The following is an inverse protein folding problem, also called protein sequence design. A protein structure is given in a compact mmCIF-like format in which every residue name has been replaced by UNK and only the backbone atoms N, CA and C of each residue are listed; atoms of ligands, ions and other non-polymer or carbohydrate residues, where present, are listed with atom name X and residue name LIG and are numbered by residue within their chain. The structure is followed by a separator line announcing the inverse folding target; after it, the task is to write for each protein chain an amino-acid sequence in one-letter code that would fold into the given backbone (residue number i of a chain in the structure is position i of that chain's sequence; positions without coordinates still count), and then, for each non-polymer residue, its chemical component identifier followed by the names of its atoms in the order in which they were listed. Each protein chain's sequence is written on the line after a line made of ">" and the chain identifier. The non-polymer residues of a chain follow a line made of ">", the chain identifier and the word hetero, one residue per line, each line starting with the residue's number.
data_IF_000279490282
#
_entry.id   IF_000279490282
#
_cell.length_a   1.000
_cell.length_b   1.000
_cell.length_c   1.000
_cell.angle_alpha   90.00
_cell.angle_beta   90.00
_cell.angle_gamma   90.00
#
_symmetry.space_group_name_H-M   'P 1'
#
loop_
_entity.id
_entity.type
_entity.pdbx_description
1 polymer ?
#
# COMPACT_ATOMS: atom_id res chain seq x y z
N UNK A 1 12.62 18.23 11.93
CA UNK A 1 14.00 17.42 11.85
C UNK A 1 13.95 17.58 10.64
N UNK A 2 14.75 18.06 9.96
CA UNK A 2 15.60 18.24 8.21
C UNK A 2 16.35 16.91 8.40
N UNK A 3 15.84 16.33 6.68
CA UNK A 3 16.26 14.95 6.14
C UNK A 3 17.60 15.11 6.41
N UNK A 4 18.48 15.87 5.95
CA UNK A 4 19.89 15.53 6.19
C UNK A 4 20.03 15.05 7.78
N UNK A 5 19.57 15.85 8.82
CA UNK A 5 19.64 15.70 10.35
C UNK A 5 19.27 14.34 10.13
N UNK A 6 18.22 13.81 9.89
CA UNK A 6 17.68 12.81 10.28
C UNK A 6 18.37 11.10 9.45
N UNK A 7 19.31 11.73 8.45
CA UNK A 7 20.33 10.80 7.79
C UNK A 7 21.13 10.40 8.31
N UNK A 8 22.10 11.43 9.05
CA UNK A 8 23.51 11.50 9.86
C UNK A 8 22.66 10.77 11.31
N UNK A 9 21.55 10.88 11.78
CA UNK A 9 21.23 10.28 13.06
C UNK A 9 21.06 8.74 12.38
N UNK A 10 20.15 8.42 11.82
CA UNK A 10 20.30 7.18 11.27
C UNK A 10 21.61 6.72 10.88
N UNK A 11 22.57 6.98 9.66
CA UNK A 11 23.90 6.71 9.85
C UNK A 11 24.57 5.63 10.68
N UNK A 12 24.66 7.09 11.90
CA UNK A 12 25.05 6.59 12.88
C UNK A 12 24.78 5.75 14.03
N UNK A 13 23.33 5.36 14.24
CA UNK A 13 22.16 4.57 14.54
C UNK A 13 22.95 3.43 14.05
N UNK A 14 22.66 3.35 12.54
CA UNK A 14 23.05 2.03 12.09
C UNK A 14 24.43 1.37 12.05
N UNK A 15 25.64 2.70 12.16
CA UNK A 15 26.71 1.93 12.68
C UNK A 15 26.94 1.29 13.66
N UNK A 16 25.88 1.65 14.88
CA UNK A 16 26.48 1.50 16.17
C UNK A 16 25.83 -0.20 16.29
N UNK A 17 24.42 -0.46 15.22
CA UNK A 17 23.75 -1.63 14.71
C UNK A 17 25.39 -2.46 14.44
N UNK A 18 25.11 -1.95 13.30
CA UNK A 18 26.72 -2.88 13.24
C UNK A 18 27.86 -3.35 13.87
N UNK A 19 28.27 -2.35 14.87
CA UNK A 19 29.07 -2.86 15.91
C UNK A 19 28.74 -4.15 16.85
N UNK A 20 27.23 -3.62 17.23
CA UNK A 20 26.76 -4.17 18.19
C UNK A 20 26.31 -5.76 17.65
N UNK A 21 26.62 -6.18 16.37
CA UNK A 21 26.10 -7.81 15.84
C UNK A 21 28.06 -8.40 15.54
N UNK A 22 27.57 -9.66 15.20
CA UNK A 22 28.62 -10.94 15.18
C UNK A 22 29.21 -10.57 14.04
N UNK A 23 30.68 -10.86 13.74
CA UNK A 23 31.61 -10.18 12.78
C UNK A 23 31.26 -11.11 11.38
N UNK A 24 30.12 -12.20 11.85
CA UNK A 24 29.55 -13.53 10.55
C UNK A 24 28.25 -12.57 9.91
N UNK A 25 27.85 -11.43 10.35
CA UNK A 25 26.60 -10.84 9.75
C UNK A 25 27.13 -10.22 8.33
N UNK A 26 25.91 -11.05 7.86
CA UNK A 26 26.35 -10.88 6.19
C UNK A 26 24.74 -10.10 5.49
N UNK A 27 23.96 -9.41 6.48
CA UNK A 27 22.48 -8.25 6.00
C UNK A 27 23.82 -6.96 5.64
N UNK A 28 24.76 -6.86 6.57
CA UNK A 28 24.88 -5.48 6.34
C UNK A 28 26.37 -5.12 5.14
N UNK A 29 26.52 -4.32 4.18
CA UNK A 29 28.15 -4.63 3.59
C UNK A 29 27.90 -2.73 2.80
N UNK A 30 29.17 -2.52 3.62
CA UNK A 30 29.80 -1.42 3.39
C UNK A 30 30.23 -1.49 1.69
N UNK A 31 30.48 0.03 0.79
CA UNK A 31 30.83 -0.30 -0.42
C UNK A 31 32.10 -1.10 -0.95
N UNK A 32 33.01 -1.48 -0.14
CA UNK A 32 34.12 -2.70 -0.92
C UNK A 32 33.70 -3.85 -0.15
N UNK A 33 32.88 -4.47 0.45
CA UNK A 33 32.56 -5.54 0.70
C UNK A 33 31.21 -6.04 0.14
N UNK A 34 30.50 -5.09 -0.70
CA UNK A 34 29.96 -5.31 -1.50
C UNK A 34 30.71 -5.45 -2.99
N UNK A 35 31.49 -5.00 -3.06
CA UNK A 35 32.33 -4.54 -4.60
C UNK A 35 32.89 -6.38 -4.26
N UNK A 36 33.94 -6.49 -3.34
CA UNK A 36 34.41 -8.21 -2.90
C UNK A 36 33.50 -8.85 -3.45
N UNK A 37 32.45 -8.56 -2.68
CA UNK A 37 31.47 -10.08 -3.23
C UNK A 37 31.14 -10.05 -4.52
N UNK A 38 30.83 -9.33 -4.88
CA UNK A 38 30.68 -9.14 -6.64
C UNK A 38 31.95 -9.89 -7.21
N UNK A 39 33.11 -9.49 -6.84
CA UNK A 39 34.44 -10.13 -7.59
C UNK A 39 34.50 -11.71 -7.21
N UNK A 40 33.97 -12.11 -5.81
CA UNK A 40 33.94 -13.28 -5.21
C UNK A 40 33.12 -14.23 -5.66
N UNK A 41 31.78 -13.97 -6.25
CA UNK A 41 30.63 -14.87 -6.73
C UNK A 41 31.33 -15.16 -8.03
N UNK A 42 31.66 -13.82 -8.78
CA UNK A 42 32.31 -13.73 -10.35
C UNK A 42 33.53 -15.09 -10.49
N UNK A 43 34.28 -15.24 -9.57
CA UNK A 43 35.24 -16.02 -9.40
C UNK A 43 34.90 -17.77 -8.86
N UNK A 44 33.90 -17.46 -8.12
CA UNK A 44 33.02 -18.83 -7.89
C UNK A 44 32.20 -19.67 -8.89
N UNK A 45 31.77 -18.89 -9.46
CA UNK A 45 30.93 -19.13 -10.94
C UNK A 45 31.60 -19.49 -11.82
N UNK A 46 33.69 -18.99 -12.17
CA UNK A 46 34.10 -19.48 -13.00
C UNK A 46 35.14 -20.62 -12.47
N UNK A 47 35.27 -20.89 -11.52
CA UNK A 47 35.37 -22.07 -10.54
C UNK A 47 34.52 -23.19 -10.86
N UNK A 48 33.36 -23.36 -10.44
CA UNK A 48 32.39 -24.05 -10.40
C UNK A 48 32.24 -24.72 -12.33
N UNK A 49 32.48 -23.80 -13.11
CA UNK A 49 32.15 -24.26 -14.49
C UNK A 49 33.62 -24.52 -15.13
N UNK A 50 34.60 -24.47 -14.89
CA UNK A 50 36.00 -24.69 -15.14
C UNK A 50 35.92 -26.71 -14.84
N UNK A 51 36.35 -27.35 -16.03
CA UNK A 51 36.79 -28.67 -15.38
C UNK A 51 37.74 -28.70 -14.47
N UNK A 52 38.52 -29.38 -13.63
CA UNK A 52 39.77 -29.58 -13.19
C UNK A 52 40.23 -28.79 -12.48
N UNK A 53 39.39 -27.76 -12.01
CA UNK A 53 40.18 -26.88 -10.68
C UNK A 53 38.86 -27.29 -9.59
N UNK A 54 39.99 -27.65 -8.87
CA UNK A 54 39.51 -27.69 -6.82
C UNK A 54 38.03 -26.76 -6.38
N UNK A 55 36.90 -27.39 -6.38
CA UNK A 55 35.87 -26.71 -5.89
C UNK A 55 36.01 -26.66 -4.20
N UNK A 56 35.54 -25.86 -3.60
CA UNK A 56 35.31 -25.88 -2.10
C UNK A 56 33.99 -25.41 -2.10
N UNK A 57 33.59 -25.66 -0.50
CA UNK A 57 32.30 -25.35 -0.35
C UNK A 57 31.73 -23.82 -0.18
N UNK A 58 32.91 -23.12 -0.53
CA UNK A 58 32.55 -21.90 -0.71
C UNK A 58 32.04 -21.39 -1.74
N UNK A 59 32.48 -21.87 -2.54
CA UNK A 59 32.18 -21.60 -3.92
C UNK A 59 29.95 -21.73 -4.27
N UNK A 60 30.14 -23.46 -4.03
CA UNK A 60 28.48 -23.44 -3.93
C UNK A 60 27.56 -23.13 -2.68
N UNK A 61 27.77 -22.24 -1.88
CA UNK A 61 27.55 -21.57 -0.85
C UNK A 61 27.12 -19.95 -1.56
N UNK A 62 28.24 -19.39 -2.42
CA UNK A 62 28.20 -18.38 -2.84
C UNK A 62 27.27 -17.96 -3.59
N UNK A 63 27.23 -19.11 -5.06
CA UNK A 63 26.51 -19.34 -6.02
C UNK A 63 25.23 -20.04 -5.62
N UNK A 64 24.90 -20.52 -4.34
CA UNK A 64 23.32 -20.89 -3.83
C UNK A 64 22.41 -19.77 -3.78
N UNK A 65 23.58 -18.20 -2.90
CA UNK A 65 22.82 -17.78 -2.04
C UNK A 65 22.75 -16.76 -2.60
N UNK A 66 23.89 -16.11 -3.82
CA UNK A 66 24.18 -14.71 -4.28
C UNK A 66 24.16 -14.84 -6.01
N UNK A 67 23.97 -14.00 -7.04
CA UNK A 67 23.62 -14.04 -8.39
C UNK A 67 23.77 -12.66 -8.59
N UNK A 68 24.53 -12.41 -9.57
CA UNK A 68 24.50 -11.17 -10.12
C UNK A 68 23.69 -11.02 -11.63
N UNK A 69 23.31 -9.53 -11.25
CA UNK A 69 22.69 -8.67 -12.53
C UNK A 69 23.13 -7.27 -13.03
N UNK A 70 23.75 -7.71 -14.88
CA UNK A 70 23.79 -6.48 -14.69
C UNK A 70 22.53 -5.23 -15.23
N UNK A 71 23.14 -4.16 -14.74
CA UNK A 71 22.08 -3.04 -14.94
C UNK A 71 22.39 -1.91 -15.59
N UNK A 72 22.44 -1.44 -16.76
CA UNK A 72 23.15 -0.41 -17.27
C UNK A 72 24.57 -0.06 -17.12
N UNK A 73 25.38 -1.03 -17.29
CA UNK A 73 26.86 -1.88 -17.08
C UNK A 73 27.70 -2.00 -16.01
N UNK A 74 26.63 -1.56 -15.20
CA UNK A 74 27.03 -2.25 -13.36
C UNK A 74 26.19 -3.34 -13.00
N UNK A 75 27.41 -3.65 -12.43
CA UNK A 75 27.02 -5.23 -11.85
C UNK A 75 26.37 -4.88 -10.86
N UNK A 76 25.04 -5.73 -10.28
CA UNK A 76 24.46 -5.51 -9.12
C UNK A 76 24.04 -6.91 -8.19
N UNK A 77 24.32 -6.96 -7.16
CA UNK A 77 24.19 -8.52 -6.04
C UNK A 77 22.67 -8.45 -5.88
N UNK A 78 22.11 -10.09 -6.37
CA UNK A 78 21.12 -9.87 -6.33
C UNK A 78 20.60 -11.58 -5.64
N UNK A 79 20.00 -11.51 -4.93
CA UNK A 79 19.52 -12.86 -4.10
C UNK A 79 19.41 -14.43 -5.46
N UNK A 80 19.51 -15.13 -5.61
CA UNK A 80 19.50 -16.34 -6.68
C UNK A 80 18.15 -16.60 -6.42
N UNK A 81 17.89 -16.71 -8.36
CA UNK A 81 16.00 -16.82 -8.83
C UNK A 81 16.08 -18.57 -8.42
N UNK A 82 16.04 -18.81 -7.55
CA UNK A 82 15.25 -20.66 -7.93
C UNK A 82 14.32 -21.23 -8.37
N UNK A 83 13.49 -19.87 -8.31
CA UNK A 83 12.19 -20.50 -9.66
C UNK A 83 11.30 -19.20 -10.32
N UNK A 84 11.27 -19.49 -11.62
CA UNK A 84 10.74 -17.85 -12.75
C UNK A 84 9.87 -17.21 -11.91
N UNK A 85 8.71 -17.75 -11.05
CA UNK A 85 8.01 -16.81 -10.43
C UNK A 85 8.19 -15.97 -9.58
N UNK A 86 9.37 -16.12 -8.91
CA UNK A 86 10.09 -15.16 -7.81
C UNK A 86 10.85 -13.71 -8.50
N UNK A 87 10.35 -12.91 -7.93
CA UNK A 87 10.63 -11.43 -8.59
C UNK A 87 12.35 -11.09 -7.71
N UNK A 88 13.04 -10.43 -8.38
CA UNK A 88 14.29 -10.20 -8.21
C UNK A 88 14.18 -9.25 -7.12
N UNK A 89 15.24 -9.67 -6.15
CA UNK A 89 15.69 -9.40 -4.80
C UNK A 89 17.34 -8.81 -4.91
N UNK A 90 17.28 -7.48 -4.90
CA UNK A 90 18.19 -6.73 -4.48
C UNK A 90 18.87 -7.04 -3.12
N UNK A 91 20.82 -7.03 -3.59
CA UNK A 91 21.03 -6.70 -1.90
C UNK A 91 21.81 -5.15 -2.16
N UNK A 92 21.85 -4.72 -1.17
CA UNK A 92 22.05 -2.94 -1.09
C UNK A 92 22.61 -2.62 -0.20
N UNK A 93 23.67 -1.87 -0.68
CA UNK A 93 25.18 -0.97 0.28
C UNK A 93 24.19 -0.16 1.36
N UNK A 94 24.99 -0.35 2.67
CA UNK A 94 24.57 0.47 3.85
C UNK A 94 24.24 1.87 3.86
N UNK A 95 25.32 2.36 2.95
CA UNK A 95 24.51 4.14 2.53
C UNK A 95 23.69 4.33 1.51
N UNK A 96 22.87 3.34 0.61
CA UNK A 96 21.54 3.30 -0.01
C UNK A 96 20.60 2.85 1.17
N UNK A 97 20.75 2.72 2.08
CA UNK A 97 19.52 2.04 3.14
C UNK A 97 18.92 3.07 3.52
N UNK A 98 18.95 4.54 3.94
CA UNK A 98 18.65 6.01 3.99
C UNK A 98 17.33 5.35 2.92
N UNK A 99 18.03 6.16 1.82
CA UNK A 99 17.10 6.58 0.82
C UNK A 99 16.18 5.54 0.24
N UNK A 100 16.06 4.28 0.17
CA UNK A 100 15.50 3.50 0.04
C UNK A 100 13.95 3.11 0.91
N UNK A 101 15.04 3.37 2.09
CA UNK A 101 13.65 3.17 3.35
C UNK A 101 12.90 4.67 3.20
N UNK A 102 13.31 5.99 3.44
CA UNK A 102 12.71 6.44 3.11
C UNK A 102 11.79 6.73 1.55
N UNK A 103 12.00 6.79 0.71
CA UNK A 103 11.59 6.61 -0.52
C UNK A 103 10.39 5.63 -0.68
N UNK A 104 10.52 4.16 0.13
CA UNK A 104 9.48 3.38 0.27
C UNK A 104 8.62 4.09 1.21
N UNK A 105 9.06 4.51 2.35
CA UNK A 105 8.11 4.83 3.66
C UNK A 105 7.67 6.12 2.97
N UNK A 106 7.63 6.88 2.30
CA UNK A 106 6.76 8.17 1.66
C UNK A 106 5.95 7.82 0.71
N UNK A 107 6.44 6.68 -0.11
CA UNK A 107 5.32 6.09 -1.60
C UNK A 107 4.37 5.50 -0.63
N UNK A 108 4.45 5.00 0.53
CA UNK A 108 3.61 4.38 1.50
C UNK A 108 2.91 4.63 1.67
N UNK A 109 3.10 6.31 2.21
CA UNK A 109 2.01 7.12 3.25
C UNK A 109 2.72 7.22 4.75
N UNK A 110 3.56 6.95 5.26
CA UNK A 110 4.15 7.12 6.38
C UNK A 110 3.68 4.87 6.96
N UNK A 111 3.51 4.41 5.85
CA UNK A 111 3.65 3.31 6.66
C UNK A 111 3.96 2.35 7.88
N UNK A 112 3.71 2.36 9.11
CA UNK A 112 4.47 1.62 9.85
C UNK A 112 5.08 -0.04 9.92
N UNK A 113 6.39 -0.54 10.35
CA UNK A 113 6.97 -1.43 10.43
C UNK A 113 6.44 -2.34 9.80
N UNK A 114 5.45 -3.14 10.04
CA UNK A 114 5.26 -4.55 9.31
C UNK A 114 4.26 -3.99 7.78
N UNK A 115 4.19 -2.95 7.06
CA UNK A 115 3.90 -2.67 5.96
C UNK A 115 5.08 -1.71 4.85
N UNK A 116 5.99 -1.71 5.96
CA UNK A 116 7.44 -1.74 5.51
C UNK A 116 8.39 -2.73 5.14
N UNK A 117 8.37 -3.57 5.80
CA UNK A 117 9.01 -4.42 6.15
C UNK A 117 8.27 -5.56 4.64
N UNK A 118 6.53 -5.57 4.57
CA UNK A 118 6.14 -6.52 3.34
C UNK A 118 6.27 -6.17 2.31
N UNK A 119 6.42 -4.48 1.53
CA UNK A 119 6.97 -3.55 0.69
C UNK A 119 8.55 -3.98 0.23
N UNK A 120 9.60 -3.69 1.58
CA UNK A 120 10.68 -3.90 1.16
C UNK A 120 11.14 -5.21 0.78
N UNK A 121 10.67 -6.03 1.87
CA UNK A 121 11.20 -7.81 1.44
C UNK A 121 10.67 -8.36 -0.08
N UNK A 122 10.03 -7.77 -0.87
CA UNK A 122 9.71 -7.56 -2.11
C UNK A 122 10.84 -7.93 -3.24
N UNK A 123 11.48 -6.58 -2.77
CA UNK A 123 12.88 -6.05 -3.86
C UNK A 123 14.20 -6.23 -3.30
N UNK A 124 14.47 -6.20 -1.56
CA UNK A 124 15.53 -6.14 -1.36
C UNK A 124 15.48 -7.22 -0.12
N UNK A 125 16.83 -7.88 -0.39
CA UNK A 125 16.94 -9.05 0.40
C UNK A 125 17.93 -9.23 1.62
N UNK A 126 18.17 -7.66 1.96
CA UNK A 126 19.02 -7.36 3.26
C UNK A 126 18.90 -6.45 3.90
N UNK A 127 17.50 -5.49 3.64
CA UNK A 127 16.91 -4.61 4.85
C UNK A 127 16.35 -5.41 6.07
N UNK A 128 16.50 -5.19 6.78
CA UNK A 128 16.08 -5.95 8.25
C UNK A 128 15.28 -5.09 9.08
N UNK A 129 14.34 -5.83 9.32
CA UNK A 129 13.07 -4.77 10.52
C UNK A 129 14.01 -3.91 11.50
N UNK A 130 15.23 -4.27 12.05
CA UNK A 130 15.88 -3.63 13.04
C UNK A 130 16.37 -2.30 12.35
N UNK A 131 16.87 -1.97 11.20
CA UNK A 131 17.09 -1.12 10.24
C UNK A 131 15.63 0.01 10.04
N UNK A 132 14.33 -0.74 9.80
CA UNK A 132 13.39 -0.10 9.44
C UNK A 132 12.64 0.18 10.79
N UNK A 133 12.97 -0.24 12.14
CA UNK A 133 12.82 0.57 13.03
C UNK A 133 13.64 1.64 13.65
N UNK A 134 15.11 1.75 13.38
CA UNK A 134 16.02 2.54 12.95
C UNK A 134 15.61 3.89 12.73
N UNK A 135 15.35 4.01 11.20
CA UNK A 135 14.38 4.52 10.24
C UNK A 135 13.38 5.44 11.29
N UNK A 136 12.10 4.39 11.72
CA UNK A 136 10.50 4.91 12.04
C UNK A 136 10.63 5.70 13.52
N UNK A 137 12.32 5.49 14.13
CA UNK A 137 12.07 6.06 15.40
C UNK A 137 12.89 7.39 15.21
N UNK A 138 13.20 7.75 14.03
CA UNK A 138 13.64 9.29 13.44
C UNK A 138 12.17 10.18 12.89
N UNK A 139 11.55 9.23 12.32
CA UNK A 139 10.39 10.00 11.27
C UNK A 139 9.60 10.78 12.15
N UNK A 140 9.53 12.33 11.67
CA UNK A 140 8.68 13.51 12.55
C UNK A 140 7.81 12.99 12.47
N UNK A 141 7.03 12.69 11.28
CA UNK A 141 5.46 12.90 10.78
C UNK A 141 4.65 11.17 11.73
N UNK A 142 5.43 10.25 11.75
CA UNK A 142 5.03 9.25 12.57
C UNK A 142 5.09 9.41 13.91
N UNK A 143 6.07 10.40 14.60
CA UNK A 143 6.30 10.58 15.81
C UNK A 143 4.90 11.71 16.36
N UNK A 144 4.20 12.75 15.47
CA UNK A 144 3.30 13.53 15.49
C UNK A 144 2.11 12.64 16.04
N UNK A 145 1.96 11.10 15.05
CA UNK A 145 0.77 10.46 15.16
C UNK A 145 0.82 9.33 15.98
N UNK A 146 1.62 9.42 16.50
CA UNK A 146 1.61 8.67 17.62
C UNK A 146 1.77 9.19 19.31
N UNK A 147 1.35 10.55 19.62
CA UNK A 147 1.45 10.89 20.61
C UNK A 147 -0.28 11.24 21.17
N UNK A 148 -1.40 10.56 20.20
CA UNK A 148 -2.76 10.56 20.38
C UNK A 148 -2.79 9.24 21.29
N UNK A 149 -3.16 9.03 22.45
CA UNK A 149 -3.04 8.26 23.29
C UNK A 149 -3.89 7.00 22.73
N UNK A 150 -3.23 5.53 22.58
CA UNK A 150 -4.01 4.44 22.37
C UNK A 150 -5.12 4.00 23.51
N UNK A 151 -6.56 4.45 23.06
CA UNK A 151 -7.05 3.96 23.71
C UNK A 151 -7.64 2.38 23.55
N UNK A 152 -7.51 2.14 24.14
CA UNK A 152 -7.48 0.57 23.98
C UNK A 152 -8.89 -0.31 23.82
N UNK A 153 -9.24 -0.40 22.10
CA UNK A 153 -10.22 -0.78 22.08
C UNK A 153 -9.92 -2.24 20.94
N UNK A 154 -9.83 -3.69 21.79
CA UNK A 154 -9.47 -4.79 21.15
C UNK A 154 -10.36 -4.89 20.43
N UNK A 155 -10.59 -4.54 18.82
CA UNK A 155 -11.24 -5.08 18.00
C UNK A 155 -11.64 -6.17 17.51
N UNK A 156 -11.99 -7.25 17.72
CA UNK A 156 -12.10 -8.41 17.26
C UNK A 156 -12.80 -8.34 15.76
N UNK A 157 -12.05 -8.64 14.39
CA UNK A 157 -12.57 -8.54 13.05
C UNK A 157 -13.64 -9.79 13.00
N UNK A 158 -15.51 -8.75 12.76
CA UNK A 158 -15.82 -9.95 11.89
C UNK A 158 -15.26 -10.30 10.98
N UNK A 159 -15.66 -11.85 11.17
CA UNK A 159 -15.16 -12.79 9.95
C UNK A 159 -16.35 -13.14 8.92
N UNK A 160 -15.98 -12.61 7.75
CA UNK A 160 -16.89 -12.80 6.39
C UNK A 160 -16.06 -13.58 5.96
N UNK A 161 -17.05 -14.36 5.24
CA UNK A 161 -15.93 -15.63 4.32
C UNK A 161 -16.34 -15.58 3.18
N UNK A 162 -16.47 -14.25 2.48
CA UNK A 162 -16.46 -13.87 0.71
C UNK A 162 -15.85 -12.36 0.91
N UNK A 163 -15.27 -12.16 -0.57
CA UNK A 163 -15.02 -10.73 -1.06
C UNK A 163 -16.80 -10.45 -1.79
N UNK A 164 -16.87 -9.11 -1.64
CA UNK A 164 -18.46 -8.59 -1.83
C UNK A 164 -19.18 -8.82 -0.87
N UNK A 165 -19.46 -9.63 0.14
CA UNK A 165 -20.24 -9.81 1.01
C UNK A 165 -20.82 -8.81 1.73
N UNK A 166 -20.34 -7.98 2.11
CA UNK A 166 -20.96 -6.60 2.76
C UNK A 166 -20.06 -5.45 2.11
N UNK A 167 -20.83 -4.04 1.81
CA UNK A 167 -20.28 -3.07 1.64
C UNK A 167 -20.87 -2.09 2.21
N UNK A 168 -20.31 -0.67 2.65
CA UNK A 168 -20.57 0.51 3.03
C UNK A 168 -20.64 1.53 2.30
N UNK A 169 -21.51 2.42 1.86
CA UNK A 169 -21.72 3.57 1.59
C UNK A 169 -22.20 4.83 2.19
N UNK A 170 -20.85 6.06 2.18
CA UNK A 170 -21.04 7.03 3.12
C UNK A 170 -21.03 8.40 2.37
N UNK A 171 -21.29 9.33 2.25
CA UNK A 171 -21.17 10.74 1.62
C UNK A 171 -20.16 11.57 2.85
N UNK A 172 -19.46 12.03 2.63
CA UNK A 172 -18.40 13.30 2.98
C UNK A 172 -18.91 14.23 2.20
N UNK A 173 -18.75 15.66 3.14
CA UNK A 173 -19.55 17.00 3.01
C UNK A 173 -18.43 17.90 2.34
N UNK A 174 -18.28 18.52 1.38
CA UNK A 174 -17.21 19.17 1.17
C UNK A 174 -17.77 20.37 0.46
N UNK A 175 -19.16 20.77 1.59
CA UNK A 175 -19.57 21.67 0.61
C UNK A 175 -19.22 23.23 0.71
N UNK A 176 -17.93 23.21 1.95
CA UNK A 176 -17.10 24.54 2.29
C UNK A 176 -16.40 24.54 1.34
N UNK A 177 -15.54 23.66 0.54
CA UNK A 177 -14.59 23.38 -0.34
C UNK A 177 -14.82 23.36 -1.70
N UNK A 178 -15.75 23.74 -2.20
CA UNK A 178 -16.60 23.38 -3.46
C UNK A 178 -15.86 23.76 -4.32
N UNK A 179 -15.59 22.65 -5.74
CA UNK A 179 -14.95 23.04 -6.92
C UNK A 179 -15.28 22.18 -8.15
N UNK A 180 -15.46 22.92 -8.68
CA UNK A 180 -16.51 22.93 -10.13
C UNK A 180 -17.65 22.01 -9.50
N UNK A 181 -18.57 22.82 -9.29
CA UNK A 181 -19.88 22.46 -8.37
C UNK A 181 -19.81 21.23 -7.87
N UNK A 182 -18.90 19.91 -7.64
CA UNK A 182 -18.96 18.90 -6.72
C UNK A 182 -18.67 19.26 -5.15
N UNK A 183 -19.39 19.03 -4.27
CA UNK A 183 -19.83 19.29 -3.22
C UNK A 183 -20.00 18.13 -2.45
N UNK A 184 -19.84 17.04 -2.42
CA UNK A 184 -19.79 15.54 -1.59
C UNK A 184 -18.80 14.96 -2.07
N UNK A 185 -18.10 13.92 -1.41
CA UNK A 185 -17.20 12.38 -2.22
C UNK A 185 -18.32 11.37 -1.50
N UNK A 186 -18.65 10.63 -2.31
CA UNK A 186 -19.33 9.34 -2.32
C UNK A 186 -18.05 8.67 -1.98
N UNK A 187 -18.24 7.80 -0.43
CA UNK A 187 -16.99 6.71 -0.22
C UNK A 187 -17.66 5.14 -0.27
N UNK A 188 -17.31 4.58 -1.18
CA UNK A 188 -18.03 2.95 -1.32
C UNK A 188 -16.99 1.90 -0.96
N UNK A 189 -16.84 1.41 0.52
CA UNK A 189 -16.17 0.79 1.14
C UNK A 189 -16.37 -0.98 1.06
N UNK A 190 -16.18 -1.81 0.98
CA UNK A 190 -15.51 -3.13 1.02
C UNK A 190 -15.71 -3.36 2.25
N UNK A 191 -16.09 -3.78 3.11
CA UNK A 191 -16.13 -4.72 4.64
C UNK A 191 -15.20 -4.92 4.93
N UNK A 192 -14.78 -6.21 4.17
CA UNK A 192 -13.67 -7.39 4.44
C UNK A 192 -12.30 -7.02 4.06
N UNK A 193 -12.40 -6.81 2.50
CA UNK A 193 -10.87 -6.09 2.40
C UNK A 193 -11.01 -4.68 2.79
N UNK A 194 -11.52 -4.05 3.06
CA UNK A 194 -11.23 -2.56 3.38
C UNK A 194 -11.15 -1.49 1.56
N UNK A 195 -11.00 -1.94 0.48
CA UNK A 195 -11.24 -1.31 -0.52
C UNK A 195 -12.19 -0.03 -0.72
N UNK A 196 -11.19 0.80 -0.77
CA UNK A 196 -12.76 1.99 -0.91
C UNK A 196 -12.67 2.37 -2.64
N UNK A 197 -13.42 2.72 -2.87
CA UNK A 197 -14.05 3.65 -4.39
C UNK A 197 -14.79 5.09 -3.72
N UNK A 198 -13.58 5.83 -4.02
CA UNK A 198 -14.26 7.00 -4.31
C UNK A 198 -14.86 8.13 -5.09
N UNK A 199 -15.55 8.49 -5.27
CA UNK A 199 -16.37 9.43 -6.26
C UNK A 199 -16.61 11.02 -6.02
N UNK A 200 -16.48 12.15 -6.27
CA UNK A 200 -16.76 13.29 -6.34
C UNK A 200 -18.59 13.26 -6.70
N UNK A 201 -18.87 14.69 -6.03
CA UNK A 201 -20.90 14.58 -6.48
C UNK A 201 -20.90 15.66 -6.28
N UNK A 202 -21.64 16.24 -7.35
CA UNK A 202 -22.14 17.55 -7.34
C UNK A 202 -23.56 17.51 -6.27
N UNK A 203 -24.01 16.66 -5.85
CA UNK A 203 -25.69 16.43 -5.11
C UNK A 203 -25.22 15.07 -4.22
N UNK A 204 -26.14 15.21 -3.19
CA UNK A 204 -26.68 13.99 -2.64
C UNK A 204 -28.12 12.96 -3.41
N UNK A 205 -28.04 13.64 -4.62
CA UNK A 205 -29.06 13.01 -5.34
C UNK A 205 -28.98 11.33 -5.68
N UNK A 206 -29.88 10.47 -5.51
CA UNK A 206 -30.34 9.31 -5.65
C UNK A 206 -29.73 9.04 -7.03
N UNK A 207 -30.00 9.61 -8.24
CA UNK A 207 -29.82 9.23 -9.64
C UNK A 207 -28.41 9.20 -9.53
N UNK A 208 -27.84 10.27 -9.40
CA UNK A 208 -25.97 10.86 -9.48
C UNK A 208 -25.77 9.86 -8.60
N UNK A 209 -26.15 8.99 -7.38
CA UNK A 209 -25.23 8.16 -6.45
C UNK A 209 -25.76 6.85 -7.30
N UNK A 210 -27.09 6.54 -7.54
CA UNK A 210 -27.20 5.40 -8.49
C UNK A 210 -26.06 5.19 -9.60
N UNK A 211 -25.66 6.34 -10.18
CA UNK A 211 -25.05 6.21 -11.47
C UNK A 211 -23.70 5.40 -11.02
N UNK A 212 -23.36 6.27 -10.28
CA UNK A 212 -21.88 5.88 -9.82
C UNK A 212 -21.85 4.23 -9.10
N UNK A 213 -22.99 4.06 -8.18
CA UNK A 213 -23.07 2.73 -8.00
C UNK A 213 -22.86 2.15 -9.49
N UNK A 214 -23.70 1.99 -10.21
CA UNK A 214 -23.94 1.04 -11.29
C UNK A 214 -22.24 0.72 -12.43
N UNK A 215 -21.40 2.15 -11.99
CA UNK A 215 -20.43 1.89 -12.43
C UNK A 215 -19.34 1.32 -11.76
N UNK A 216 -19.34 1.00 -10.13
CA UNK A 216 -18.96 -0.12 -9.49
C UNK A 216 -19.57 -1.03 -9.44
N UNK A 217 -20.50 -1.57 -9.69
CA UNK A 217 -21.35 -2.83 -9.80
C UNK A 217 -20.87 -3.42 -10.65
N UNK A 218 -21.22 -2.85 -12.04
CA UNK A 218 -20.23 -3.59 -13.23
C UNK A 218 -18.71 -3.61 -13.49
N UNK A 219 -17.95 -2.92 -12.75
CA UNK A 219 -16.52 -3.16 -12.58
C UNK A 219 -16.33 -3.95 -11.63
N UNK A 220 -16.70 -4.46 -10.50
CA UNK A 220 -16.54 -5.19 -9.27
C UNK A 220 -17.43 -6.11 -8.92
N UNK A 221 -18.50 -6.06 -9.61
CA UNK A 221 -19.65 -6.76 -8.87
C UNK A 221 -20.56 -6.12 -7.79
N UNK A 222 -21.66 -6.48 -7.73
CA UNK A 222 -22.23 -5.89 -6.65
C UNK A 222 -22.24 -6.40 -5.20
N UNK A 223 -22.53 -5.95 -4.13
CA UNK A 223 -22.34 -6.52 -2.71
C UNK A 223 -23.18 -7.36 -2.73
N UNK A 224 -23.45 -8.16 -1.84
CA UNK A 224 -24.29 -9.27 -1.18
C UNK A 224 -25.66 -8.28 -0.42
N UNK A 225 -24.72 -7.34 0.47
CA UNK A 225 -25.32 -6.89 1.41
C UNK A 225 -24.91 -5.18 1.27
N UNK A 226 -25.58 -4.27 1.12
CA UNK A 226 -25.16 -2.93 0.77
C UNK A 226 -25.57 -2.12 2.07
N UNK A 227 -24.68 -1.06 2.98
CA UNK A 227 -25.08 -0.80 4.33
C UNK A 227 -25.05 0.76 3.77
N UNK A 228 -26.09 1.95 4.15
CA UNK A 228 -25.81 3.24 4.03
C UNK A 228 -26.67 3.72 5.46
N UNK A 229 -25.71 4.73 6.35
CA UNK A 229 -25.82 5.50 7.33
C UNK A 229 -26.81 6.95 7.00
N UNK A 230 -26.72 6.94 5.92
CA UNK A 230 -27.92 8.22 5.81
C UNK A 230 -28.96 7.99 5.45
N UNK A 231 -29.74 7.41 6.38
CA UNK A 231 -30.70 6.73 6.64
C UNK A 231 -31.95 7.99 5.60
N UNK A 232 -32.89 7.02 5.30
CA UNK A 232 -34.14 7.59 4.34
C UNK A 232 -33.80 7.99 2.60
N UNK A 233 -32.74 9.49 2.83
CA UNK A 233 -32.93 9.96 1.47
C UNK A 233 -31.65 8.91 0.21
N UNK A 234 -31.20 7.98 0.86
CA UNK A 234 -30.84 7.55 -0.34
C UNK A 234 -31.95 5.85 -0.90
N UNK A 235 -32.84 5.97 -0.25
CA UNK A 235 -33.69 5.07 -0.99
C UNK A 235 -34.76 5.93 -1.84
N UNK A 236 -34.26 6.59 -2.73
CA UNK A 236 -35.38 6.78 -3.75
C UNK A 236 -35.19 5.79 -4.44
N UNK A 237 -36.66 5.49 -5.62
CA UNK A 237 -36.82 4.44 -6.45
C UNK A 237 -36.23 4.05 -7.26
N UNK A 238 -35.16 4.98 -7.97
CA UNK A 238 -33.86 4.76 -8.69
C UNK A 238 -32.92 3.80 -8.01
N UNK A 239 -32.98 3.85 -6.57
CA UNK A 239 -31.71 3.28 -5.93
C UNK A 239 -32.22 1.55 -6.05
N UNK A 240 -33.22 1.79 -5.49
CA UNK A 240 -34.13 0.32 -5.53
C UNK A 240 -34.13 -0.03 -6.64
N UNK A 241 -34.40 0.35 -8.04
CA UNK A 241 -34.74 -0.24 -9.42
C UNK A 241 -32.76 -0.57 -9.45
N UNK A 242 -31.98 0.49 -9.33
CA UNK A 242 -30.46 -0.06 -9.67
C UNK A 242 -30.52 -1.82 -8.92
N UNK A 243 -31.04 -1.81 -7.45
CA UNK A 243 -30.74 -3.05 -6.42
C UNK A 243 -31.74 -3.75 -7.55
N UNK A 244 -32.74 -3.70 -8.32
CA UNK A 244 -33.81 -4.95 -8.52
C UNK A 244 -32.98 -5.56 -9.32
N UNK A 245 -32.24 -4.62 -10.55
CA UNK A 245 -31.07 -5.77 -11.73
C UNK A 245 -30.64 -6.40 -11.33
N UNK A 246 -30.15 -6.56 -10.01
CA UNK A 246 -29.25 -7.53 -9.17
C UNK A 246 -29.73 -8.29 -7.94
N UNK A 247 -30.75 -8.82 -8.34
CA UNK A 247 -31.24 -9.52 -7.29
C UNK A 247 -31.26 -10.14 -6.22
N UNK A 248 -29.83 -10.15 -5.81
CA UNK A 248 -29.42 -10.93 -4.74
C UNK A 248 -28.65 -9.55 -3.74
N UNK A 249 -28.82 -8.51 -4.46
CA UNK A 249 -28.56 -7.60 -3.41
C UNK A 249 -29.82 -6.99 -2.23
N UNK A 250 -29.14 -6.76 -0.98
CA UNK A 250 -30.13 -6.32 0.02
C UNK A 250 -29.29 -5.00 0.48
N UNK A 251 -30.41 -4.11 0.65
CA UNK A 251 -30.12 -3.17 1.10
C UNK A 251 -30.52 -2.91 2.71
N UNK A 252 -29.54 -2.52 3.40
CA UNK A 252 -29.95 -2.09 4.81
C UNK A 252 -29.37 -0.94 5.73
N UNK A 253 -30.64 -0.79 6.34
CA UNK A 253 -30.60 1.34 6.34
C UNK A 253 -30.45 1.05 8.00
N UNK A 254 -29.72 2.22 8.52
CA UNK A 254 -29.72 2.76 9.69
C UNK A 254 -28.08 2.50 10.16
N UNK A 255 -27.87 2.57 11.27
CA UNK A 255 -26.67 2.75 12.07
C UNK A 255 -26.38 1.29 12.53
N UNK A 256 -25.60 0.47 12.02
CA UNK A 256 -25.19 -0.37 12.68
C UNK A 256 -25.24 -1.38 13.94
N UNK A 257 -25.57 -2.11 14.18
CA UNK A 257 -25.99 -2.60 15.72
C UNK A 257 -24.76 -2.71 16.34
N UNK A 258 -23.71 -2.48 15.99
CA UNK A 258 -22.36 -2.98 16.56
C UNK A 258 -21.63 -1.49 16.45
N UNK A 259 -20.53 -0.56 17.59
CA UNK A 259 -20.09 0.18 17.76
C UNK A 259 -18.93 0.38 16.76
N UNK A 260 -18.31 -1.09 16.56
CA UNK A 260 -17.12 -1.12 15.93
C UNK A 260 -17.22 -1.14 14.47
N UNK A 261 -18.37 -1.34 13.64
CA UNK A 261 -18.74 -0.95 12.44
C UNK A 261 -18.63 0.67 11.93
N UNK A 262 -19.57 0.92 12.96
CA UNK A 262 -19.63 2.51 13.03
C UNK A 262 -18.45 3.04 12.86
N UNK A 263 -17.46 3.06 13.76
CA UNK A 263 -16.15 3.31 14.08
C UNK A 263 -14.69 2.73 13.26
N UNK A 264 -15.14 2.00 12.47
CA UNK A 264 -14.50 1.65 11.29
C UNK A 264 -14.55 2.87 10.02
N UNK A 265 -15.77 3.49 9.96
CA UNK A 265 -16.40 4.16 8.90
C UNK A 265 -16.01 5.33 9.14
N UNK A 266 -16.68 5.76 10.42
CA UNK A 266 -15.68 7.06 10.57
C UNK A 266 -14.13 7.56 10.74
N UNK A 267 -13.80 6.56 10.67
CA UNK A 267 -12.32 6.30 10.95
C UNK A 267 -11.69 6.03 9.64
N UNK A 268 -12.31 5.52 8.13
CA UNK A 268 -12.22 5.67 7.03
C UNK A 268 -12.20 7.17 6.56
N UNK A 269 -13.55 8.13 6.90
CA UNK A 269 -13.67 8.94 5.94
C UNK A 269 -13.00 9.98 6.64
N UNK A 270 -12.37 10.42 8.31
CA UNK A 270 -11.58 11.04 8.67
C UNK A 270 -9.88 10.79 8.02
N UNK A 271 -9.45 9.42 7.53
CA UNK A 271 -8.53 9.15 7.11
C UNK A 271 -8.89 9.65 5.39
N UNK A 272 -9.45 9.76 4.87
CA UNK A 272 -9.82 10.31 3.46
C UNK A 272 -9.81 12.18 3.38
N UNK A 273 -10.42 12.36 4.65
CA UNK A 273 -10.06 14.13 4.75
C UNK A 273 -8.82 14.24 5.14
N UNK A 274 -8.08 13.94 6.06
CA UNK A 274 -6.52 14.27 6.23
C UNK A 274 -5.36 13.82 5.34
N UNK A 275 -6.03 12.94 4.85
CA UNK A 275 -4.86 12.69 3.57
C UNK A 275 -5.10 13.63 2.06
N UNK A 276 -6.03 13.75 2.08
CA UNK A 276 -6.98 14.47 0.91
C UNK A 276 -6.59 16.17 1.43
N UNK A 277 -6.64 16.48 2.52
CA UNK A 277 -6.00 17.91 3.36
C UNK A 277 -4.07 17.58 2.97
N UNK A 278 -3.84 17.00 3.20
CA UNK A 278 -2.34 16.57 2.79
C UNK A 278 -2.06 17.00 1.79
N UNK A 279 -2.70 15.88 0.59
CA UNK A 279 -2.56 16.37 -0.82
C UNK A 279 -2.76 17.86 -1.57
N UNK A 280 -3.91 18.46 -0.59
CA UNK A 280 -4.01 19.74 -1.29
C UNK A 280 -2.89 20.69 -0.48
N UNK A 281 -2.56 20.49 0.37
CA UNK A 281 -1.55 21.60 0.50
C UNK A 281 0.06 20.92 0.29
N UNK A 282 0.84 19.84 -0.21
CA UNK A 282 1.67 19.51 -1.31
C UNK A 282 1.93 19.81 -1.91
N UNK A 283 0.49 19.70 -3.12
CA UNK A 283 0.73 19.80 -4.31
C UNK A 283 0.08 21.89 -4.62
N UNK A 284 0.04 22.38 -3.68
CA UNK A 284 -0.57 24.08 -3.46
C UNK A 284 -1.72 23.90 -4.21
N UNK A 285 -2.77 23.13 -4.12
CA UNK A 285 -3.91 22.66 -5.37
C UNK A 285 -5.10 22.26 -4.47
N UNK A 286 -6.35 23.44 -4.62
CA UNK A 286 -7.33 23.08 -4.05
C UNK A 286 -8.27 21.89 -5.08
N UNK A 287 -8.13 21.77 -6.24
CA UNK A 287 -9.03 21.05 -7.17
C UNK A 287 -8.84 18.89 -6.64
N UNK A 288 -9.35 19.20 -5.28
CA UNK A 288 -9.67 17.87 -4.55
C UNK A 288 -10.26 16.81 -5.23
N UNK A 289 -11.35 17.42 -6.01
CA UNK A 289 -11.76 16.35 -7.07
C UNK A 289 -11.02 15.19 -8.02
N UNK A 290 -10.37 16.09 -8.15
CA UNK A 290 -8.66 15.41 -8.97
C UNK A 290 -7.83 14.54 -7.82
N UNK A 291 -7.59 15.08 -6.91
CA UNK A 291 -6.86 14.90 -5.90
C UNK A 291 -7.41 13.49 -5.55
N UNK A 292 -8.82 12.89 -5.73
CA UNK A 292 -9.03 11.81 -4.91
C UNK A 292 -8.71 10.43 -5.62
N UNK A 293 -8.50 10.70 -6.97
CA UNK A 293 -7.70 9.62 -7.33
C UNK A 293 -6.72 8.64 -6.97
N UNK A 294 -5.78 10.12 -6.59
CA UNK A 294 -4.46 9.93 -5.79
C UNK A 294 -4.49 9.22 -4.47
N UNK A 295 -5.55 9.84 -3.67
CA UNK A 295 -5.87 9.38 -2.19
C UNK A 295 -6.74 8.31 -2.11
N UNK A 296 -7.57 7.93 -3.33
CA UNK A 296 -8.06 6.32 -3.46
C UNK A 296 -6.81 5.20 -3.42
N UNK A 297 -6.06 5.86 -4.76
CA UNK A 297 -5.15 4.68 -4.75
C UNK A 297 -3.99 4.17 -3.95
N UNK A 298 -3.98 5.36 -3.04
CA UNK A 298 -2.94 4.89 -2.05
C UNK A 298 -3.30 4.60 -0.54
N UNK A 299 -5.00 4.09 -0.43
CA UNK A 299 -5.63 3.88 0.20
C UNK A 299 -6.02 2.86 0.06
N UNK A 300 -6.02 2.19 -1.21
CA UNK A 300 -6.01 0.92 -1.77
C UNK A 300 -4.81 0.20 -1.56
N UNK A 301 -3.98 0.86 -1.68
CA UNK A 301 -2.30 0.47 -1.68
C UNK A 301 -2.09 0.22 -0.26
N UNK A 302 -2.70 0.81 1.05
CA UNK A 302 -2.51 0.43 2.36
C UNK A 302 -2.43 -0.62 2.68
N UNK A 303 -1.51 -1.02 3.40
CA UNK A 303 -1.81 -2.84 4.42
C UNK A 303 -1.99 -2.33 5.22
N UNK A 304 -3.08 -3.08 5.49
CA UNK A 304 -3.77 -2.88 7.08
C UNK A 304 -3.48 -4.19 7.85
N UNK A 305 -2.63 -3.83 9.00
CA UNK A 305 -2.09 -4.59 9.90
C UNK A 305 -3.48 -4.72 11.06
N UNK A 306 -3.96 -6.25 10.31
CA UNK A 306 -5.11 -6.93 11.27
C UNK A 306 -5.85 -7.96 10.56
N UNK A 307 -5.36 -7.86 8.66
CA UNK A 307 -6.25 -8.68 7.55
C UNK A 307 -5.11 -9.83 7.43
N UNK A 308 -5.76 -10.75 7.42
CA UNK A 308 -5.18 -12.46 6.96
C UNK A 308 -4.52 -12.41 5.66
N UNK A 309 -3.66 -12.75 5.07
CA UNK A 309 -3.08 -12.73 3.45
C UNK A 309 -3.62 -12.49 2.93
N UNK A 310 -4.66 -13.36 2.46
CA UNK A 310 -5.26 -13.52 1.87
C UNK A 310 -6.89 -12.19 1.08
N UNK A 311 -6.31 -11.45 2.66
CA UNK A 311 -7.81 -10.05 2.26
C UNK A 311 -6.88 -9.40 1.42
N UNK A 312 -5.42 -9.20 1.19
CA UNK A 312 -4.44 -8.16 1.64
C UNK A 312 -4.32 -8.39 -0.39
N UNK A 313 -4.26 -10.00 -0.54
CA UNK A 313 -3.75 -10.51 -1.49
C UNK A 313 -5.30 -9.73 -2.36
N UNK A 314 -6.41 -10.29 -2.23
CA UNK A 314 -7.41 -9.90 -3.19
C UNK A 314 -7.72 -8.60 -3.54
N UNK A 315 -7.32 -7.27 -2.37
CA UNK A 315 -6.77 -5.82 -2.63
C UNK A 315 -5.61 -5.65 -3.93
N UNK A 316 -5.05 -6.26 -3.64
CA UNK A 316 -4.34 -6.11 -4.80
C UNK A 316 -4.44 -6.63 -6.08
N UNK A 317 -5.13 -7.65 -6.13
CA UNK A 317 -5.39 -8.27 -7.39
C UNK A 317 -6.99 -6.96 -7.69
N UNK A 318 -7.57 -6.84 -7.30
CA UNK A 318 -8.83 -5.81 -7.45
C UNK A 318 -7.95 -4.61 -7.95
N UNK A 319 -6.71 -4.32 -7.26
CA UNK A 319 -6.35 -2.65 -7.96
C UNK A 319 -5.48 -3.04 -9.24
N UNK A 320 -4.91 -4.70 -9.11
CA UNK A 320 -4.19 -4.71 -10.69
C UNK A 320 -5.99 -4.77 -11.46
N UNK A 321 -6.66 -5.46 -11.81
CA UNK A 321 -7.86 -5.16 -12.65
C UNK A 321 -8.46 -4.04 -12.92
N UNK A 322 -8.65 -3.17 -11.69
CA UNK A 322 -9.14 -1.56 -12.01
C UNK A 322 -7.67 -0.90 -12.77
N UNK A 323 -6.64 -0.95 -12.54
CA UNK A 323 -5.98 -0.04 -13.63
C UNK A 323 -5.83 -0.58 -14.83
N UNK A 324 -5.78 -1.89 -15.43
CA UNK A 324 -6.11 -2.35 -16.58
C UNK A 324 -7.52 -1.99 -17.15
N UNK A 325 -8.52 -1.60 -16.34
CA UNK A 325 -9.94 -0.97 -17.07
C UNK A 325 -9.78 0.13 -17.43
N UNK A 326 -9.22 1.23 -15.87
CA UNK A 326 -8.92 2.73 -16.59
C UNK A 326 -7.92 2.95 -17.57
N UNK A 327 -6.97 2.30 -17.35
CA UNK A 327 -6.52 2.58 -18.75
C UNK A 327 -7.07 2.14 -20.18
N UNK A 328 -8.34 1.32 -20.05
CA UNK A 328 -8.70 1.18 -21.37
C UNK A 328 -9.42 2.16 -21.87
N UNK A 329 -10.06 2.66 -20.33
CA UNK A 329 -11.29 3.99 -20.75
C UNK A 329 -10.43 4.70 -21.29
N UNK A 330 -8.89 5.59 -20.66
CA UNK A 330 -8.85 6.77 -21.13
C UNK A 330 -8.03 6.49 -22.76
N UNK A 331 -7.43 5.01 -23.13
CA UNK A 331 -7.52 4.87 -25.10
C UNK A 331 -8.89 4.96 -25.54
N UNK A 332 -9.98 5.13 -24.82
CA UNK A 332 -11.22 5.27 -25.91
C UNK A 332 -11.67 6.74 -25.97
N UNK A 333 -10.85 7.90 -25.47
CA UNK A 333 -11.57 9.11 -25.12
C UNK A 333 -10.59 9.74 -26.20
N UNK A 334 -9.50 9.29 -26.93
CA UNK A 334 -8.86 9.86 -28.12
C UNK A 334 -9.45 9.89 -29.98
N UNK A 335 -10.57 10.74 -29.55
CA UNK A 335 -10.89 10.97 -30.96
C UNK A 335 -10.18 10.61 -32.18
N UNK A 336 -9.99 9.86 -33.12
CA UNK A 336 -9.62 10.40 -34.64
C UNK A 336 -10.31 10.70 -35.24
#
# INVERSE_FOLDING_TARGET
>A
MDLNEMRIKFDNAILLLIESKRNDNNFFLNNEEYCERIEEIKKSKITLSTAGVKKCTKDYRNVRKYDILIINGKDRLIKTITNASEGVRYYVKNEELFDIIHSTHTAIGHGGRDRMMAELKLKYANVTKETIMVYLSLCSDCHKKSSNPKRGLVSKPILHSAYNSRAQLDLIDMQSQSVNDFRFIMNYQDHLTKFVVLKPLKTKRAEEVAHNLLDIYTTFGAPAILHSDNGREFVNNTINELHAMWGDVKIVHGKPRHSQSQGSVERANRDVEDMLATWMAENKSSDWPSGLKFIQFRKNRAFHSGKNYLNNYISYKILFYWLQYDCARSLSTVPF
#
